data_IF_354683263757
#
_entry.id   IF_354683263757
#
_cell.length_a   1.000
_cell.length_b   1.000
_cell.length_c   1.000
_cell.angle_alpha   90.00
_cell.angle_beta   90.00
_cell.angle_gamma   90.00
#
_symmetry.space_group_name_H-M   'P 1'
#
loop_
_entity.id
_entity.type
_entity.pdbx_description
1 polymer ?
#
# COMPACT_ATOMS: atom_id res chain seq x y z
N UNK A 1 12.35 -7.65 20.14
CA UNK A 1 10.97 -8.06 20.33
C UNK A 1 10.66 -6.48 20.37
N UNK A 2 9.80 -6.39 19.15
CA UNK A 2 9.35 -4.53 19.00
C UNK A 2 8.00 -4.38 20.06
N UNK A 3 8.12 -3.95 21.16
CA UNK A 3 6.84 -3.99 21.88
C UNK A 3 5.84 -2.83 21.41
N UNK A 4 4.75 -3.51 20.24
CA UNK A 4 4.08 -2.60 19.60
C UNK A 4 3.23 -2.40 20.99
N UNK A 5 2.97 -1.08 21.78
CA UNK A 5 1.91 -0.31 22.72
C UNK A 5 -0.09 -0.92 21.91
N UNK A 6 -0.50 -0.73 22.65
CA UNK A 6 -2.13 -1.64 21.92
C UNK A 6 -2.47 -0.29 20.90
N UNK A 7 -3.23 -0.44 19.87
CA UNK A 7 -4.17 0.52 19.76
C UNK A 7 -4.18 1.87 20.54
N UNK A 8 -4.22 2.66 19.90
CA UNK A 8 -5.24 4.14 20.74
C UNK A 8 -6.55 4.05 19.93
N UNK A 9 -7.62 3.97 21.01
CA UNK A 9 -9.09 4.56 20.32
C UNK A 9 -9.57 5.61 20.75
N UNK A 10 -9.82 7.12 20.16
CA UNK A 10 -10.59 7.92 20.30
C UNK A 10 -12.17 7.66 20.83
N UNK A 11 -12.76 7.54 21.52
CA UNK A 11 -14.10 7.47 21.94
C UNK A 11 -14.71 8.73 22.22
N UNK A 12 -15.96 9.10 21.34
CA UNK A 12 -16.46 10.41 20.97
C UNK A 12 -18.05 10.49 21.62
N UNK A 13 -18.37 10.70 22.70
CA UNK A 13 -20.09 10.60 22.70
C UNK A 13 -19.98 11.82 24.32
N UNK A 14 -21.33 12.64 24.07
CA UNK A 14 -21.78 13.45 25.08
C UNK A 14 -22.27 13.02 26.32
N UNK A 15 -22.59 11.87 26.42
CA UNK A 15 -23.22 10.96 27.18
C UNK A 15 -22.16 10.11 28.31
N UNK A 16 -21.55 10.62 29.45
CA UNK A 16 -21.02 9.92 30.07
C UNK A 16 -21.07 8.04 30.32
N UNK A 17 -22.39 7.53 30.35
CA UNK A 17 -22.98 6.01 30.38
C UNK A 17 -22.22 5.38 29.27
N UNK A 18 -22.59 6.03 27.97
CA UNK A 18 -21.83 5.40 26.36
C UNK A 18 -20.29 5.19 26.63
N UNK A 19 -19.74 6.43 27.37
CA UNK A 19 -18.10 6.29 27.59
C UNK A 19 -17.75 4.92 28.68
N UNK A 20 -18.69 5.07 29.26
CA UNK A 20 -18.45 4.34 30.64
C UNK A 20 -18.67 2.54 29.84
N UNK A 21 -19.36 2.45 29.30
CA UNK A 21 -19.73 1.16 28.52
C UNK A 21 -18.82 0.65 27.36
N UNK A 22 -18.55 1.93 26.64
CA UNK A 22 -17.39 1.46 25.90
C UNK A 22 -15.95 1.32 26.26
N UNK A 23 -15.16 1.55 27.68
CA UNK A 23 -14.41 1.55 28.33
C UNK A 23 -14.71 0.07 28.70
N UNK A 24 -15.53 -0.28 29.40
CA UNK A 24 -16.18 -1.33 29.59
C UNK A 24 -15.64 -2.67 28.85
N UNK A 25 -16.13 -2.23 27.35
CA UNK A 25 -16.25 -3.15 26.38
C UNK A 25 -14.09 -2.70 25.89
N UNK A 26 -13.80 -1.93 25.53
CA UNK A 26 -12.64 -1.98 24.94
C UNK A 26 -11.06 -1.58 25.85
N UNK A 27 -11.34 -1.43 27.20
CA UNK A 27 -10.52 -0.97 28.08
C UNK A 27 -9.40 -2.35 28.21
N UNK A 28 -9.54 -3.49 28.01
CA UNK A 28 -8.60 -4.72 28.35
C UNK A 28 -7.94 -4.52 27.29
N UNK A 29 -8.10 -4.22 26.08
CA UNK A 29 -7.85 -4.65 24.73
C UNK A 29 -6.65 -3.76 24.15
N UNK A 30 -7.22 -1.86 24.44
CA UNK A 30 -6.59 -1.30 24.04
C UNK A 30 -6.70 -0.28 24.64
N UNK A 31 -5.79 1.42 24.31
CA UNK A 31 -5.81 2.48 25.12
C UNK A 31 -6.85 3.77 24.16
N UNK A 32 -7.60 4.54 25.25
CA UNK A 32 -8.74 4.70 25.36
C UNK A 32 -8.56 6.26 25.18
N UNK A 33 -8.84 7.35 25.08
CA UNK A 33 -9.22 8.79 24.96
C UNK A 33 -10.72 8.82 24.75
N UNK A 34 -10.91 9.72 25.41
CA UNK A 34 -12.35 10.16 25.19
C UNK A 34 -12.80 11.88 25.32
N UNK A 35 -13.43 11.86 23.90
CA UNK A 35 -14.60 13.55 23.58
C UNK A 35 -15.56 13.75 24.27
N UNK A 36 -16.10 14.76 24.15
CA UNK A 36 -17.67 15.16 24.54
C UNK A 36 -17.82 15.81 23.85
N UNK A 37 -17.74 16.13 23.08
CA UNK A 37 -18.42 17.54 21.80
C UNK A 37 -17.08 17.42 20.25
N UNK A 38 -17.53 17.92 19.51
CA UNK A 38 -16.53 18.27 18.49
C UNK A 38 -15.57 18.50 18.42
N UNK A 39 -14.82 19.84 19.07
CA UNK A 39 -14.13 20.75 19.63
C UNK A 39 -12.97 20.06 19.96
N UNK A 40 -13.50 19.32 21.23
CA UNK A 40 -12.56 18.47 22.11
C UNK A 40 -12.14 17.22 21.01
N UNK A 41 -13.09 16.37 20.45
CA UNK A 41 -12.60 15.26 19.02
C UNK A 41 -11.41 16.09 18.04
N UNK A 42 -11.55 17.04 17.19
CA UNK A 42 -10.64 17.49 16.52
C UNK A 42 -9.43 17.42 17.34
N UNK A 43 -8.87 18.26 18.65
CA UNK A 43 -8.12 18.67 19.09
C UNK A 43 -7.71 17.18 19.61
N UNK A 44 -8.13 16.34 20.33
CA UNK A 44 -7.89 15.38 20.37
C UNK A 44 -7.11 14.04 18.93
N UNK A 45 -7.68 14.40 18.17
CA UNK A 45 -7.14 14.02 16.84
C UNK A 45 -5.93 14.54 16.47
N UNK A 46 -5.84 15.72 16.69
CA UNK A 46 -4.07 16.61 16.21
C UNK A 46 -3.58 16.18 17.10
N UNK A 47 -3.55 15.98 18.01
CA UNK A 47 -2.62 15.59 19.56
C UNK A 47 -2.37 14.19 19.28
N UNK A 48 -3.03 13.47 19.32
CA UNK A 48 -2.60 11.83 19.94
C UNK A 48 -2.61 11.36 18.10
N UNK A 49 -1.52 10.31 18.27
CA UNK A 49 -1.47 9.41 17.18
C UNK A 49 -2.51 8.22 17.28
N UNK A 50 -4.00 8.43 17.01
CA UNK A 50 -5.21 7.32 16.74
C UNK A 50 -4.83 7.00 16.10
N UNK A 51 -5.43 5.42 16.48
CA UNK A 51 -5.72 4.06 15.80
C UNK A 51 -7.00 3.95 14.92
N UNK A 52 -8.11 4.75 15.55
CA UNK A 52 -9.43 4.32 15.09
C UNK A 52 -10.04 5.69 15.49
N UNK A 53 -11.28 5.95 15.68
CA UNK A 53 -12.31 6.95 16.36
C UNK A 53 -13.79 6.47 15.93
N UNK A 54 -14.03 6.18 17.19
CA UNK A 54 -15.61 5.88 17.17
C UNK A 54 -16.20 7.21 17.63
N UNK A 55 -17.47 8.08 16.56
CA UNK A 55 -17.69 9.05 17.08
C UNK A 55 -19.46 8.76 17.10
N UNK A 56 -20.29 9.16 17.80
CA UNK A 56 -21.58 9.63 18.07
C UNK A 56 -21.74 10.93 16.68
N UNK A 57 -22.97 10.78 16.47
CA UNK A 57 -23.33 11.98 15.52
C UNK A 57 -23.99 12.96 16.05
N UNK A 58 -24.71 12.27 17.46
CA UNK A 58 -25.34 13.51 18.11
C UNK A 58 -24.30 14.27 19.20
N UNK A 59 -23.40 15.24 18.47
CA UNK A 59 -23.15 15.89 19.40
C UNK A 59 -23.19 17.14 19.74
N UNK A 60 -22.82 18.10 21.29
CA UNK A 60 -23.78 19.07 21.56
C UNK A 60 -23.16 20.62 20.53
N UNK A 61 -22.01 20.65 20.24
CA UNK A 61 -21.60 21.27 19.67
C UNK A 61 -21.59 21.63 18.04
N UNK A 62 -21.44 20.17 17.41
CA UNK A 62 -21.19 20.28 15.82
C UNK A 62 -21.91 18.84 15.73
N UNK A 63 -22.75 18.13 14.25
CA UNK A 63 -22.75 17.34 13.89
C UNK A 63 -21.58 16.65 13.98
N UNK A 64 -21.61 15.65 13.98
CA UNK A 64 -20.69 14.54 13.89
C UNK A 64 -20.50 14.14 12.14
N UNK A 65 -21.41 14.16 11.70
CA UNK A 65 -21.09 14.05 10.03
C UNK A 65 -19.88 15.57 9.94
N UNK A 66 -20.04 16.30 10.22
CA UNK A 66 -19.14 17.49 9.75
C UNK A 66 -17.74 17.64 10.66
N UNK A 67 -17.59 17.10 11.75
CA UNK A 67 -16.33 16.42 12.52
C UNK A 67 -16.11 15.72 11.19
N UNK A 68 -16.68 14.30 11.00
CA UNK A 68 -15.87 13.39 9.89
C UNK A 68 -15.46 13.98 8.40
N UNK A 69 -16.34 14.93 8.41
CA UNK A 69 -15.70 15.94 6.79
C UNK A 69 -14.64 16.22 7.15
N UNK A 70 -14.21 17.10 8.58
CA UNK A 70 -13.17 17.72 9.16
C UNK A 70 -11.68 17.24 9.17
N UNK A 71 -12.01 16.12 9.72
CA UNK A 71 -10.68 15.06 10.05
C UNK A 71 -10.09 14.12 8.99
N UNK A 72 -11.24 13.87 7.80
CA UNK A 72 -10.70 13.37 6.40
C UNK A 72 -10.42 14.44 5.35
N UNK A 73 -10.36 15.93 5.56
CA UNK A 73 -9.90 17.18 5.07
C UNK A 73 -8.29 17.09 5.25
N UNK A 74 -8.40 17.19 6.60
CA UNK A 74 -6.81 17.80 7.16
C UNK A 74 -6.08 16.21 6.81
N UNK A 75 -4.56 16.13 6.08
CA UNK A 75 -3.63 15.45 5.76
C UNK A 75 -3.16 14.51 7.11
N UNK A 76 -3.21 15.39 8.52
CA UNK A 76 -2.61 14.72 9.58
C UNK A 76 -3.67 13.76 9.79
N UNK A 77 -5.04 13.60 9.58
CA UNK A 77 -5.86 13.08 10.12
C UNK A 77 -7.00 11.93 9.18
N UNK A 78 -6.71 12.16 7.92
CA UNK A 78 -7.60 12.05 6.78
C UNK A 78 -7.27 10.42 7.22
N UNK A 79 -6.64 9.73 6.98
CA UNK A 79 -6.10 7.81 7.41
C UNK A 79 -6.80 7.17 8.43
N UNK A 80 -7.04 8.17 9.31
CA UNK A 80 -8.05 7.67 10.88
C UNK A 80 -9.01 7.10 10.67
N UNK A 81 -9.62 5.49 10.42
CA UNK A 81 -10.74 5.03 10.76
C UNK A 81 -11.72 5.75 11.22
N UNK A 82 -12.82 6.11 11.06
CA UNK A 82 -14.38 6.34 11.62
C UNK A 82 -15.09 5.34 11.45
N UNK A 83 -15.81 4.85 12.87
CA UNK A 83 -16.70 4.18 12.70
C UNK A 83 -17.86 5.37 13.92
N UNK A 84 -18.80 5.40 12.86
CA UNK A 84 -20.35 6.40 13.56
C UNK A 84 -20.74 5.07 14.83
N UNK A 85 -21.13 6.14 16.03
CA UNK A 85 -22.21 5.03 16.79
C UNK A 85 -23.03 6.30 16.96
N UNK A 86 -24.41 5.40 16.59
CA UNK A 86 -25.96 6.09 16.10
C UNK A 86 -26.94 5.70 16.43
N UNK A 87 -27.97 6.50 17.40
CA UNK A 87 -28.73 5.53 16.96
C UNK A 87 -30.07 5.26 16.23
N UNK A 88 -29.69 6.28 14.79
CA UNK A 88 -30.12 6.07 13.71
C UNK A 88 -30.24 5.20 13.11
N UNK A 89 -31.41 5.05 12.32
CA UNK A 89 -31.44 2.81 11.77
C UNK A 89 -32.35 3.18 10.43
N UNK A 90 -31.98 4.28 9.92
CA UNK A 90 -32.52 4.71 8.51
C UNK A 90 -31.09 4.08 7.43
N UNK A 91 -31.75 3.73 6.33
CA UNK A 91 -31.12 3.67 5.31
C UNK A 91 -30.21 5.35 4.76
N UNK A 92 -30.68 6.13 4.98
CA UNK A 92 -29.95 7.39 4.57
C UNK A 92 -29.36 8.09 5.17
N UNK A 93 -29.34 7.51 6.65
CA UNK A 93 -28.62 7.66 7.51
C UNK A 93 -27.15 7.25 7.34
N UNK A 94 -27.12 5.80 7.24
CA UNK A 94 -25.84 5.16 6.39
C UNK A 94 -24.87 5.76 4.79
N UNK A 95 -25.96 6.19 4.42
CA UNK A 95 -25.54 6.63 3.19
C UNK A 95 -24.44 7.90 3.58
N UNK A 96 -25.34 8.78 4.22
CA UNK A 96 -24.46 10.28 4.34
C UNK A 96 -23.24 9.70 4.99
N UNK A 97 -23.65 8.84 5.81
CA UNK A 97 -21.70 8.55 6.42
C UNK A 97 -20.94 8.13 6.20
N UNK A 98 -21.38 6.71 4.92
CA UNK A 98 -20.44 6.80 4.36
C UNK A 98 -19.68 7.76 2.94
N UNK A 99 -20.75 8.29 2.68
CA UNK A 99 -19.99 9.71 1.91
C UNK A 99 -19.55 10.63 2.73
N UNK A 100 -19.53 11.24 4.35
CA UNK A 100 -18.49 11.35 4.84
C UNK A 100 -17.28 10.89 5.28
N UNK A 101 -17.31 10.23 4.74
CA UNK A 101 -15.79 9.27 4.79
C UNK A 101 -15.22 8.33 5.81
N UNK A 102 -16.97 7.87 6.69
CA UNK A 102 -16.61 6.91 7.66
C UNK A 102 -16.11 5.58 6.85
N UNK A 103 -16.19 4.79 7.80
CA UNK A 103 -15.69 3.50 7.09
C UNK A 103 -16.49 2.15 7.23
N UNK A 104 -17.57 2.64 8.59
CA UNK A 104 -18.58 1.39 8.84
C UNK A 104 -19.33 2.23 10.19
N UNK A 105 -20.37 1.98 11.01
CA UNK A 105 -21.07 2.44 11.49
C UNK A 105 -21.89 1.28 13.07
N UNK A 106 -22.00 1.53 13.80
CA UNK A 106 -22.52 0.40 14.90
C UNK A 106 -23.94 1.48 15.69
N UNK A 107 -24.96 0.82 15.52
CA UNK A 107 -26.44 0.83 15.92
C UNK A 107 -26.25 1.20 17.70
N UNK A 108 -27.27 2.07 18.12
CA UNK A 108 -27.47 2.04 19.48
C UNK A 108 -28.97 1.49 19.53
N UNK A 109 -28.88 0.22 20.64
CA UNK A 109 -28.26 -0.26 21.80
C UNK A 109 -27.30 -1.22 20.98
N UNK A 110 -25.83 -0.95 21.55
CA UNK A 110 -24.92 -1.78 20.82
C UNK A 110 -24.37 -3.09 21.50
N UNK A 111 -24.00 -4.10 20.89
CA UNK A 111 -23.73 -5.21 20.87
C UNK A 111 -21.98 -5.20 21.41
N UNK A 112 -21.70 -5.27 22.87
CA UNK A 112 -19.95 -5.80 23.45
C UNK A 112 -19.31 -6.40 21.99
N UNK A 113 -20.05 -7.47 21.60
CA UNK A 113 -19.45 -8.33 20.28
C UNK A 113 -19.66 -7.37 19.00
N UNK A 114 -20.13 -7.15 18.69
CA UNK A 114 -20.36 -6.27 17.53
C UNK A 114 -19.42 -5.25 17.52
N UNK A 115 -19.59 -4.80 18.73
CA UNK A 115 -18.39 -3.22 19.12
C UNK A 115 -16.84 -3.99 18.67
N UNK A 116 -16.49 -5.19 19.43
CA UNK A 116 -15.01 -5.60 19.46
C UNK A 116 -15.18 -5.96 18.40
N UNK A 117 -15.94 -6.84 17.38
CA UNK A 117 -15.44 -7.29 15.93
C UNK A 117 -15.00 -6.32 14.99
N UNK A 118 -16.33 -4.79 14.84
CA UNK A 118 -15.73 -3.69 13.77
C UNK A 118 -14.61 -3.28 14.32
N UNK A 119 -14.11 -2.64 15.53
CA UNK A 119 -13.00 -2.18 15.65
C UNK A 119 -11.69 -3.35 15.48
N UNK A 120 -11.88 -4.54 15.77
CA UNK A 120 -11.13 -5.63 15.02
C UNK A 120 -10.84 -5.34 13.59
N UNK A 121 -11.61 -5.44 13.29
CA UNK A 121 -11.77 -5.79 11.45
C UNK A 121 -10.97 -4.12 11.00
N UNK A 122 -11.62 -3.07 11.19
CA UNK A 122 -11.10 -2.19 10.87
C UNK A 122 -9.38 -1.85 10.97
N UNK A 123 -8.92 -1.67 12.40
CA UNK A 123 -7.99 -1.92 12.68
C UNK A 123 -6.82 -2.97 11.95
N UNK A 124 -7.12 -4.39 11.63
CA UNK A 124 -6.80 -4.69 11.06
C UNK A 124 -6.40 -4.60 9.52
N UNK A 125 -7.41 -3.89 9.42
CA UNK A 125 -7.13 -3.18 7.82
C UNK A 125 -6.31 -1.85 7.50
N UNK A 126 -5.98 -1.63 8.79
CA UNK A 126 -5.15 0.06 8.21
C UNK A 126 -4.16 -1.03 8.50
N UNK A 127 -3.75 -1.77 9.65
CA UNK A 127 -2.41 -1.96 9.50
C UNK A 127 -1.78 -3.00 8.38
N UNK A 128 -2.89 -3.98 7.72
CA UNK A 128 -2.38 -4.32 6.36
C UNK A 128 -2.07 -3.25 5.47
N UNK A 129 -2.15 -2.48 5.00
CA UNK A 129 -2.42 -1.04 4.06
C UNK A 129 -0.78 -0.36 4.77
N UNK A 130 -0.85 0.07 5.56
CA UNK A 130 0.22 0.75 6.60
C UNK A 130 1.57 0.03 6.10
N UNK A 131 1.48 -1.94 6.18
CA UNK A 131 2.38 -2.50 6.12
C UNK A 131 2.85 -2.76 4.40
N UNK A 132 1.57 -2.92 3.57
CA UNK A 132 1.80 -3.08 2.17
C UNK A 132 2.63 -1.67 1.43
N UNK A 133 2.22 -0.66 2.41
CA UNK A 133 2.79 1.01 1.87
C UNK A 133 4.50 0.62 1.99
N UNK A 134 4.76 0.46 3.42
CA UNK A 134 5.79 0.07 3.69
C UNK A 134 6.97 -0.90 2.95
N UNK A 135 6.46 -1.58 2.74
CA UNK A 135 6.86 -3.12 1.23
C UNK A 135 6.64 -2.38 0.19
N UNK A 136 5.70 -1.66 -0.32
CA UNK A 136 5.94 -0.56 -1.45
C UNK A 136 7.62 0.08 -1.52
N UNK A 137 7.70 0.63 -0.01
CA UNK A 137 9.03 2.30 -0.18
C UNK A 137 10.02 1.18 -0.25
N UNK A 138 10.47 0.21 0.62
CA UNK A 138 11.45 -0.70 0.56
C UNK A 138 11.91 -1.11 -0.61
N UNK A 139 11.18 -1.58 -1.22
CA UNK A 139 11.39 -2.34 -2.61
C UNK A 139 11.70 -1.14 -3.21
N UNK A 140 11.19 0.00 -3.32
CA UNK A 140 11.20 1.41 -4.24
C UNK A 140 12.72 1.72 -3.63
N UNK A 141 12.93 1.88 -2.33
CA UNK A 141 14.68 2.12 -1.71
C UNK A 141 15.52 0.94 -2.57
N UNK A 142 14.75 -0.01 -2.72
CA UNK A 142 15.96 -0.69 -3.29
C UNK A 142 15.83 -0.94 -4.83
N UNK A 143 15.51 -0.68 -5.66
CA UNK A 143 15.04 -0.50 -6.66
C UNK A 143 16.34 0.94 -7.02
N UNK A 144 16.31 1.99 -6.20
CA UNK A 144 16.79 3.53 -6.94
C UNK A 144 18.08 2.67 -6.16
N UNK A 145 18.03 2.13 -5.05
CA UNK A 145 20.12 2.07 -5.07
C UNK A 145 20.51 1.00 -5.83
N UNK A 146 19.81 -0.34 -6.52
CA UNK A 146 20.83 -0.87 -7.81
C UNK A 146 20.97 0.28 -8.84
N UNK A 147 20.39 1.16 -8.98
CA UNK A 147 20.64 1.82 -10.00
C UNK A 147 21.79 3.31 -9.94
N UNK A 148 22.04 3.07 -8.48
CA UNK A 148 23.06 4.31 -7.71
C UNK A 148 23.75 4.46 -8.52
N UNK A 149 24.77 3.40 -9.34
CA UNK A 149 25.78 3.48 -9.77
C UNK A 149 25.54 3.81 -11.32
N UNK A 150 24.27 3.30 -12.35
CA UNK A 150 24.18 3.93 -13.82
C UNK A 150 23.85 4.85 -13.70
N UNK A 151 23.86 5.39 -14.97
CA UNK A 151 23.56 6.89 -15.03
C UNK A 151 21.96 7.23 -15.68
N UNK A 152 20.93 6.46 -15.17
CA UNK A 152 20.31 6.06 -14.97
C UNK A 152 19.36 6.92 -14.08
N UNK A 153 18.27 7.74 -14.20
CA UNK A 153 17.92 8.84 -13.27
C UNK A 153 17.19 7.69 -12.21
N UNK A 154 16.53 7.94 -11.17
CA UNK A 154 15.66 7.20 -10.56
C UNK A 154 13.88 7.17 -10.93
N UNK A 155 14.04 8.39 -11.94
CA UNK A 155 12.66 8.76 -12.57
C UNK A 155 12.26 7.57 -13.78
N UNK A 156 13.68 7.12 -14.52
CA UNK A 156 13.27 5.94 -15.36
C UNK A 156 13.09 4.86 -14.66
N UNK A 157 12.94 4.19 -13.52
CA UNK A 157 12.13 3.06 -12.63
C UNK A 157 10.71 2.86 -12.23
N UNK A 158 10.45 4.24 -12.17
CA UNK A 158 9.04 4.45 -12.05
C UNK A 158 8.63 4.32 -13.18
N UNK A 159 8.73 4.84 -14.24
CA UNK A 159 8.08 5.07 -15.32
C UNK A 159 8.13 3.60 -16.08
N UNK A 160 9.12 2.58 -16.11
CA UNK A 160 9.05 1.34 -16.61
C UNK A 160 8.09 0.49 -15.68
N UNK A 161 8.22 0.86 -14.47
CA UNK A 161 7.02 -0.31 -13.61
C UNK A 161 5.80 0.20 -14.03
N UNK A 162 5.36 1.14 -14.26
CA UNK A 162 4.18 1.55 -14.35
C UNK A 162 3.86 1.43 -15.91
N UNK A 163 4.09 1.62 -17.14
CA UNK A 163 4.60 0.72 -18.01
C UNK A 163 4.07 -0.88 -18.27
N UNK A 164 5.15 -1.58 -17.55
CA UNK A 164 5.08 -3.11 -17.53
C UNK A 164 3.74 -3.20 -16.87
N UNK A 165 2.74 -2.69 -15.59
CA UNK A 165 2.06 -2.82 -15.58
C UNK A 165 0.78 -2.54 -16.46
N UNK A 166 1.13 -1.23 -16.67
CA UNK A 166 -0.13 -0.81 -18.01
C UNK A 166 -0.45 -1.81 -19.01
N UNK A 167 0.87 -2.55 -19.61
CA UNK A 167 1.14 -3.50 -20.61
C UNK A 167 0.31 -4.60 -20.38
N UNK A 168 0.55 -5.24 -19.30
CA UNK A 168 0.15 -6.53 -18.72
C UNK A 168 -1.14 -6.46 -18.40
N UNK A 169 -1.83 -5.22 -17.75
CA UNK A 169 -3.48 -5.10 -17.39
C UNK A 169 -4.14 -5.35 -19.53
N UNK A 170 -3.83 -4.36 -20.22
CA UNK A 170 -3.81 -4.70 -21.59
C UNK A 170 -3.86 -6.25 -22.12
N UNK A 171 -2.65 -6.92 -21.63
CA UNK A 171 -2.45 -8.09 -21.75
C UNK A 171 -3.92 -9.43 -21.32
N UNK A 172 -4.57 -8.77 -20.03
CA UNK A 172 -5.39 -9.55 -19.13
C UNK A 172 -5.17 -10.37 -18.37
N UNK A 173 -3.59 -10.00 -17.88
CA UNK A 173 -2.80 -10.15 -16.64
C UNK A 173 -3.48 -10.21 -15.28
N UNK A 174 -4.66 -9.39 -14.68
CA UNK A 174 -5.58 -8.90 -13.45
C UNK A 174 -4.13 -8.41 -12.94
N UNK A 175 -4.69 -9.28 -11.49
CA UNK A 175 -3.66 -9.24 -10.32
C UNK A 175 -2.58 -9.17 -10.81
N UNK A 176 -1.95 -9.86 -11.63
CA UNK A 176 -0.23 -9.96 -11.88
C UNK A 176 0.12 -8.51 -12.19
N UNK A 177 -0.93 -7.52 -13.02
CA UNK A 177 -0.62 -7.01 -13.71
C UNK A 177 0.18 -5.65 -12.26
N UNK A 178 -0.29 -5.61 -11.25
CA UNK A 178 0.06 -4.87 -10.05
C UNK A 178 1.48 -5.67 -9.32
N UNK A 179 1.13 -7.17 -9.06
CA UNK A 179 2.60 -7.46 -8.84
C UNK A 179 4.00 -7.50 -9.91
N UNK A 180 3.46 -7.11 -11.32
CA UNK A 180 4.98 -6.29 -11.91
C UNK A 180 5.03 -5.25 -11.73
N UNK A 181 4.26 -4.45 -11.85
CA UNK A 181 4.68 -2.95 -11.38
C UNK A 181 5.38 -2.91 -9.83
N UNK A 182 5.22 -4.00 -8.88
CA UNK A 182 6.01 -3.92 -7.71
C UNK A 182 7.25 -4.28 -7.83
N UNK A 183 7.38 -5.35 -8.56
CA UNK A 183 8.34 -6.38 -8.95
C UNK A 183 9.66 -5.69 -9.68
N UNK A 184 9.03 -4.64 -10.62
CA UNK A 184 9.81 -4.56 -12.06
C UNK A 184 10.81 -3.44 -11.32
N UNK A 185 10.75 -2.41 -10.21
CA UNK A 185 11.89 -1.83 -9.89
C UNK A 185 12.95 -2.30 -9.59
N UNK A 186 13.02 -3.74 -9.34
CA UNK A 186 14.20 -4.67 -8.75
C UNK A 186 14.96 -5.23 -9.43
N UNK A 187 14.46 -5.14 -11.17
CA UNK A 187 14.97 -5.80 -12.60
C UNK A 187 16.83 -5.26 -12.31
N UNK A 188 16.86 -4.79 -11.79
CA UNK A 188 18.64 -4.07 -12.12
C UNK A 188 18.96 -4.12 -11.08
N UNK A 189 18.91 -4.23 -9.68
CA UNK A 189 19.35 -4.20 -8.29
C UNK A 189 20.31 -5.62 -8.33
N UNK A 190 20.52 -6.18 -9.15
CA UNK A 190 21.53 -7.13 -9.35
C UNK A 190 23.07 -7.21 -9.96
N UNK A 191 22.76 -5.39 -10.66
CA UNK A 191 23.64 -4.46 -11.08
C UNK A 191 24.69 -4.35 -10.08
N UNK A 192 24.56 -4.12 -8.97
CA UNK A 192 25.49 -4.17 -7.54
C UNK A 192 26.45 -5.22 -7.29
N UNK A 193 26.11 -6.09 -8.09
CA UNK A 193 27.29 -7.63 -7.99
C UNK A 193 27.99 -7.42 -9.05
N UNK A 194 28.11 -6.62 -10.29
CA UNK A 194 28.70 -5.84 -11.62
C UNK A 194 29.93 -5.41 -11.07
N UNK A 195 31.25 -5.90 -11.26
CA UNK A 195 32.52 -4.46 -11.54
C UNK A 195 32.21 -3.14 -12.13
N UNK A 196 32.70 -2.31 -11.16
CA UNK A 196 32.16 -1.20 -12.00
C UNK A 196 32.69 -0.71 -13.29
N UNK A 197 34.43 -1.13 -13.62
CA UNK A 197 35.12 -1.39 -14.62
C UNK A 197 34.16 -1.75 -16.03
N UNK A 198 32.87 -2.46 -15.53
CA UNK A 198 32.55 -2.92 -16.94
C UNK A 198 31.06 -2.15 -16.77
N UNK A 199 30.48 -2.12 -15.61
CA UNK A 199 29.27 -1.04 -15.49
C UNK A 199 30.11 0.08 -15.87
N UNK A 200 30.41 0.93 -15.52
CA UNK A 200 30.78 2.27 -16.17
C UNK A 200 31.80 2.32 -17.92
N UNK A 201 31.89 1.07 -17.69
CA UNK A 201 33.27 0.96 -19.18
C UNK A 201 32.86 2.09 -20.34
N UNK A 202 33.09 3.62 -20.67
CA UNK A 202 33.12 4.15 -21.67
C UNK A 202 33.16 3.58 -23.03
N UNK A 203 33.14 2.15 -23.89
CA UNK A 203 32.85 2.16 -24.47
C UNK A 203 31.90 0.94 -24.59
N UNK A 204 31.62 0.24 -25.49
CA UNK A 204 31.30 -1.04 -25.69
C UNK A 204 31.43 -2.46 -25.00
N UNK A 205 30.77 -2.98 -24.35
CA UNK A 205 30.93 -4.16 -24.35
C UNK A 205 31.49 -5.62 -24.75
N UNK A 206 32.93 -5.90 -24.57
CA UNK A 206 33.50 -7.50 -24.91
C UNK A 206 32.58 -7.95 -24.99
N UNK A 207 32.57 -9.81 -25.87
CA UNK A 207 31.86 -11.18 -25.71
C UNK A 207 32.15 -11.38 -24.05
N UNK A 208 33.16 -10.97 -23.30
CA UNK A 208 33.53 -11.59 -21.81
C UNK A 208 32.55 -10.89 -21.07
N UNK A 209 33.04 -9.47 -21.11
CA UNK A 209 32.53 -8.86 -19.95
C UNK A 209 30.49 -9.11 -20.69
N UNK A 210 30.13 -9.00 -21.21
CA UNK A 210 28.78 -9.31 -21.85
C UNK A 210 28.14 -10.77 -21.05
N UNK A 211 29.29 -11.85 -20.87
CA UNK A 211 28.94 -12.67 -19.89
C UNK A 211 28.70 -12.45 -18.39
N UNK A 212 29.81 -11.62 -18.41
CA UNK A 212 29.07 -11.37 -16.83
C UNK A 212 28.52 -10.38 -16.17
N UNK A 213 28.16 -9.55 -17.19
CA UNK A 213 26.91 -8.79 -17.32
C UNK A 213 25.68 -8.87 -16.91
N UNK A 214 25.41 -10.37 -18.32
CA UNK A 214 24.47 -11.41 -18.09
C UNK A 214 24.32 -11.72 -16.43
N UNK A 215 25.09 -12.01 -15.86
CA UNK A 215 24.73 -12.26 -14.75
C UNK A 215 24.12 -11.99 -13.31
N UNK A 216 23.79 -10.11 -13.83
CA UNK A 216 22.86 -10.22 -12.95
C UNK A 216 21.12 -10.09 -12.29
N UNK A 217 20.92 -11.16 -13.19
CA UNK A 217 19.46 -11.81 -12.86
C UNK A 217 19.58 -12.43 -11.97
N UNK A 218 20.71 -13.72 -11.95
CA UNK A 218 20.67 -14.31 -10.91
C UNK A 218 20.95 -13.55 -9.58
N UNK A 219 22.26 -12.48 -9.59
CA UNK A 219 21.93 -11.72 -8.46
C UNK A 219 21.24 -11.48 -7.73
N UNK A 220 20.11 -11.11 -8.45
CA UNK A 220 18.45 -10.19 -8.05
C UNK A 220 17.80 -11.77 -7.66
N UNK A 221 17.89 -12.84 -8.11
CA UNK A 221 17.31 -14.23 -7.65
C UNK A 221 17.75 -14.65 -6.30
N UNK A 222 19.13 -14.40 -6.28
CA UNK A 222 19.93 -14.75 -5.50
C UNK A 222 19.55 -13.90 -3.65
N UNK A 223 19.70 -12.99 -4.22
CA UNK A 223 19.47 -11.59 -3.14
C UNK A 223 18.17 -11.85 -2.06
N UNK A 224 17.05 -12.12 -3.43
CA UNK A 224 15.48 -12.36 -3.03
C UNK A 224 15.23 -13.79 -2.44
N UNK A 225 16.15 -14.40 -2.65
CA UNK A 225 15.94 -15.87 -2.06
C UNK A 225 16.34 -15.87 -0.42
N UNK A 226 17.46 -15.36 -0.44
CA UNK A 226 18.12 -14.96 1.17
C UNK A 226 17.41 -14.67 1.49
N UNK A 227 16.63 -13.06 1.50
CA UNK A 227 15.86 -12.26 1.81
C UNK A 227 14.85 -12.31 2.08
N UNK A 228 14.50 -13.28 1.95
CA UNK A 228 12.48 -13.49 1.88
C UNK A 228 11.96 -15.03 1.92
N UNK A 229 12.07 -15.52 3.08
CA UNK A 229 11.08 -16.59 3.32
C UNK A 229 9.90 -16.47 3.31
N UNK A 230 9.43 -17.58 2.50
CA UNK A 230 7.90 -17.89 2.02
C UNK A 230 6.55 -16.90 1.30
N UNK A 231 6.72 -15.82 1.51
CA UNK A 231 5.75 -14.97 1.04
C UNK A 231 6.04 -14.58 -0.48
N UNK A 232 7.02 -14.23 -1.02
CA UNK A 232 7.22 -14.44 -2.34
C UNK A 232 7.68 -15.25 -3.27
N UNK A 233 7.44 -16.45 -3.18
CA UNK A 233 8.05 -17.80 -3.69
C UNK A 233 7.18 -17.50 -5.45
N UNK A 234 5.86 -16.95 -5.37
CA UNK A 234 5.32 -16.01 -6.72
C UNK A 234 5.80 -15.12 -7.01
N UNK A 235 6.29 -14.24 -6.28
CA UNK A 235 6.52 -13.12 -7.35
C UNK A 235 8.48 -13.25 -7.61
N UNK A 236 8.82 -13.88 -7.25
CA UNK A 236 10.30 -14.81 -7.43
C UNK A 236 10.07 -15.26 -8.92
N UNK A 237 9.10 -16.56 -8.78
CA UNK A 237 8.90 -17.32 -10.27
C UNK A 237 8.75 -15.79 -11.28
N UNK A 238 7.90 -15.21 -11.21
CA UNK A 238 7.30 -14.04 -11.94
C UNK A 238 8.92 -13.35 -12.25
N UNK A 239 9.41 -12.62 -11.55
CA UNK A 239 10.40 -11.62 -11.53
C UNK A 239 11.91 -12.34 -12.53
N UNK A 240 12.46 -14.02 -12.07
CA UNK A 240 13.34 -14.50 -12.74
C UNK A 240 12.51 -14.73 -14.55
N UNK A 241 11.55 -15.10 -14.49
CA UNK A 241 10.85 -15.42 -15.94
C UNK A 241 10.80 -14.01 -16.39
N UNK A 242 10.32 -13.07 -16.28
CA UNK A 242 10.87 -11.58 -16.60
C UNK A 242 12.22 -11.38 -16.88
N UNK A 243 12.80 -11.87 -16.31
CA UNK A 243 14.67 -11.31 -15.97
C UNK A 243 14.99 -11.96 -17.48
N UNK A 244 14.73 -13.69 -17.13
CA UNK A 244 15.44 -14.53 -18.03
C UNK A 244 14.94 -14.37 -19.38
N UNK A 245 14.16 -14.52 -19.73
CA UNK A 245 13.73 -14.13 -21.06
C UNK A 245 13.39 -12.73 -21.48
N UNK A 246 13.96 -11.43 -20.91
CA UNK A 246 13.47 -10.39 -21.19
C UNK A 246 12.10 -9.93 -20.88
N UNK A 247 11.88 -8.62 -20.16
CA UNK A 247 10.36 -8.53 -20.50
C UNK A 247 9.50 -8.46 -21.68
N UNK A 248 10.37 -8.03 -22.61
CA UNK A 248 9.89 -8.28 -23.75
C UNK A 248 9.37 -9.57 -24.34
N UNK A 249 10.26 -10.62 -24.33
CA UNK A 249 9.68 -11.92 -25.13
C UNK A 249 8.44 -12.55 -24.65
N UNK A 250 7.75 -12.03 -22.87
CA UNK A 250 7.45 -12.45 -21.82
C UNK A 250 6.03 -11.86 -23.01
N UNK A 251 5.79 -10.70 -22.60
CA UNK A 251 5.04 -9.60 -23.18
C UNK A 251 4.79 -9.42 -24.47
N UNK A 252 5.36 -9.76 -25.61
CA UNK A 252 5.38 -10.66 -26.93
C UNK A 252 4.52 -11.76 -27.08
N UNK A 253 5.32 -12.18 -26.35
CA UNK A 253 4.16 -14.13 -26.63
C UNK A 253 2.89 -13.90 -26.36
N UNK A 254 2.82 -13.17 -25.29
CA UNK A 254 1.11 -13.47 -25.27
C UNK A 254 0.51 -12.11 -25.72
N UNK A 255 0.77 -10.96 -26.06
CA UNK A 255 0.81 -10.38 -26.96
C UNK A 255 0.00 -10.79 -28.56
N UNK A 256 1.16 -11.76 -29.11
CA UNK A 256 1.18 -12.22 -30.43
C UNK A 256 -0.08 -13.19 -30.47
N UNK A 257 -0.16 -14.16 -29.44
CA UNK A 257 -1.27 -14.91 -28.96
C UNK A 257 -2.95 -14.30 -28.97
N UNK A 258 -3.12 -12.61 -28.82
CA UNK A 258 -4.10 -12.04 -28.78
C UNK A 258 -4.40 -11.25 -29.84
N UNK A 259 -3.80 -11.56 -30.90
CA UNK A 259 -3.90 -10.52 -32.21
C UNK A 259 -4.64 -9.21 -31.67
N UNK A 260 -4.00 -8.77 -31.18
CA UNK A 260 -4.38 -7.11 -30.40
C UNK A 260 -3.36 -6.10 -30.33
N UNK A 261 -2.41 -6.24 -31.51
CA UNK A 261 -1.23 -5.21 -30.94
C UNK A 261 -1.34 -4.16 -32.33
N UNK A 262 -1.72 -3.19 -31.85
CA UNK A 262 -1.63 -1.38 -32.18
C UNK A 262 0.16 -1.71 -32.79
N UNK A 263 0.78 -1.35 -33.88
CA UNK A 263 2.03 -1.02 -34.42
C UNK A 263 2.79 -0.18 -33.34
N UNK A 264 2.17 0.83 -33.13
CA UNK A 264 2.56 1.89 -31.85
C UNK A 264 3.47 1.14 -30.42
N UNK A 265 2.25 0.15 -29.66
CA UNK A 265 2.81 -0.41 -28.71
C UNK A 265 4.23 -1.38 -29.01
N UNK A 266 4.17 -2.21 -29.70
CA UNK A 266 5.46 -3.18 -30.19
C UNK A 266 6.75 -1.55 -30.65
N UNK A 267 6.44 -1.18 -31.72
CA UNK A 267 7.51 -0.17 -31.33
C UNK A 267 8.37 1.07 -29.94
N UNK A 268 7.31 1.30 -29.23
CA UNK A 268 7.83 1.51 -28.01
C UNK A 268 8.08 -0.36 -27.07
N UNK A 269 7.94 -0.93 -27.28
CA UNK A 269 8.82 -2.24 -26.82
C UNK A 269 10.09 -2.60 -27.25
N UNK A 270 10.52 -2.57 -28.33
CA UNK A 270 11.32 -2.75 -29.24
C UNK A 270 12.53 -1.07 -28.65
N UNK A 271 12.24 0.45 -28.82
CA UNK A 271 13.11 0.87 -28.10
C UNK A 271 13.67 0.94 -26.95
N UNK A 272 12.45 -0.02 -25.83
CA UNK A 272 13.25 -0.44 -24.53
C UNK A 272 14.48 -1.17 -24.37
N UNK A 273 14.29 -2.29 -25.29
CA UNK A 273 15.34 -3.58 -25.58
C UNK A 273 16.77 -2.95 -25.94
N UNK A 274 16.69 -2.04 -26.84
CA UNK A 274 17.89 -1.75 -27.67
C UNK A 274 18.51 -0.33 -27.04
N UNK A 275 18.51 -0.24 -25.70
CA UNK A 275 19.46 0.94 -24.65
C UNK A 275 20.05 0.14 -23.62
#
# INVERSE_FOLDING_TARGET
MFSTKPPLILIVDDEPSNLAMMREILGDQYRLVYAKNGASTLAAAEKHNLSLILLDINLPDMDGYEVCKQLKGNPNTEQIPIIFVTAMNSNQDEEIGLKAGAVDYITKPFSPAIVLARVRIHLSLVKTETLEESYRDAIYMLGAAGHYNDNDTGVHIWRMAAYAARLADECGWGLKSKLLELAAPMHDTGKIGIPNAILRKPAPLTPDEWVIMKTHPKWVMKFLVEVVHLYLKWQQKLLFTIMKNGMVVVIHKDLAEKKYLNQRVLWLLLMFSMR
#
